data_IF_774354165062
#
_entry.id   IF_774354165062
#
_cell.length_a   1.000
_cell.length_b   1.000
_cell.length_c   1.000
_cell.angle_alpha   90.00
_cell.angle_beta   90.00
_cell.angle_gamma   90.00
#
_symmetry.space_group_name_H-M   'P 1'
#
loop_
_entity.id
_entity.type
_entity.pdbx_description
1 polymer ?
#
# COMPACT_ATOMS: atom_id res chain seq x y z
N UNK A 1 19.64 -0.71 -1.03
CA UNK A 1 19.41 -1.23 -2.12
C UNK A 1 18.68 -2.51 -2.16
N UNK A 2 19.31 -3.46 -1.29
CA UNK A 2 18.11 -4.95 -1.18
C UNK A 2 17.13 -4.72 -0.52
N UNK A 3 17.78 -3.57 0.75
CA UNK A 3 15.90 -3.21 1.88
C UNK A 3 15.05 -2.34 0.82
N UNK A 4 14.86 -1.93 -0.22
CA UNK A 4 14.19 -1.75 -0.88
C UNK A 4 12.90 -2.39 -1.33
N UNK A 5 13.96 -3.15 -2.15
CA UNK A 5 13.72 -4.36 -2.78
C UNK A 5 12.66 -5.16 -2.40
N UNK A 6 12.98 -5.86 -0.86
CA UNK A 6 12.68 -6.59 0.12
C UNK A 6 11.03 -5.61 0.41
N UNK A 7 11.23 -4.13 0.87
CA UNK A 7 10.06 -3.95 1.58
C UNK A 7 9.13 -3.74 0.20
N UNK A 8 9.37 -3.11 -1.17
CA UNK A 8 8.50 -3.38 -2.32
C UNK A 8 7.59 -4.21 -2.50
N UNK A 9 8.77 -5.80 -2.25
CA UNK A 9 8.23 -7.15 -2.38
C UNK A 9 6.75 -7.45 -0.74
N UNK A 10 7.72 -7.39 0.24
CA UNK A 10 6.72 -7.28 1.43
C UNK A 10 5.26 -6.99 0.91
N UNK A 11 5.45 -5.14 0.83
CA UNK A 11 4.33 -4.56 0.01
C UNK A 11 3.44 -4.67 -0.70
N UNK A 12 3.77 -5.35 -1.79
CA UNK A 12 3.03 -5.44 -2.94
C UNK A 12 2.44 -7.22 -2.49
N UNK A 13 2.75 -7.74 -1.39
CA UNK A 13 2.01 -9.14 -1.25
C UNK A 13 0.96 -8.95 -0.84
N UNK A 14 0.46 -7.98 -0.26
CA UNK A 14 -0.94 -7.70 -0.04
C UNK A 14 -1.97 -7.73 -1.02
N UNK A 15 -1.63 -6.68 -1.50
CA UNK A 15 -2.31 -6.71 -3.19
C UNK A 15 -2.48 -7.79 -4.06
N UNK A 16 -1.13 -8.76 -4.14
CA UNK A 16 -0.96 -9.93 -4.54
C UNK A 16 -1.99 -11.26 -4.21
N UNK A 17 -2.77 -11.35 -2.75
CA UNK A 17 -3.31 -12.00 -2.18
C UNK A 17 -4.64 -11.43 -2.28
N UNK A 18 -4.75 -10.74 -2.37
CA UNK A 18 -6.30 -10.17 -2.75
C UNK A 18 -6.84 -10.53 -4.25
N UNK A 19 -5.65 -10.05 -5.02
CA UNK A 19 -6.28 -10.72 -6.52
C UNK A 19 -6.33 -11.47 -7.05
N UNK A 20 -5.66 -13.15 -5.70
CA UNK A 20 -5.90 -14.12 -5.90
C UNK A 20 -6.83 -14.79 -5.30
N UNK A 21 -7.72 -14.05 -3.99
CA UNK A 21 -8.68 -14.18 -3.86
C UNK A 21 -9.87 -13.94 -4.20
N UNK A 22 -9.87 -12.84 -5.10
CA UNK A 22 -10.91 -12.26 -5.69
C UNK A 22 -11.05 -13.38 -7.09
N UNK A 23 -9.60 -13.39 -7.68
CA UNK A 23 -9.56 -14.69 -8.79
C UNK A 23 -10.19 -15.32 -8.76
N UNK A 24 -10.08 -16.45 -7.42
CA UNK A 24 -10.49 -17.55 -7.19
C UNK A 24 -12.04 -17.94 -6.72
N UNK A 25 -12.41 -16.37 -6.90
CA UNK A 25 -14.20 -16.70 -6.47
C UNK A 25 -14.67 -16.20 -7.70
N UNK A 26 -15.82 -16.84 -8.23
CA UNK A 26 -16.48 -16.68 -10.09
C UNK A 26 -17.99 -15.93 -9.02
N UNK A 27 -17.88 -15.20 -8.56
CA UNK A 27 -18.96 -13.96 -8.81
C UNK A 27 -19.32 -12.63 -9.44
N UNK A 28 -20.19 -12.35 -10.59
CA UNK A 28 -20.24 -11.10 -11.21
C UNK A 28 -19.65 -10.10 -10.73
N UNK A 29 -19.63 -9.74 -9.83
CA UNK A 29 -19.01 -8.43 -9.04
C UNK A 29 -17.55 -8.55 -8.78
N UNK A 30 -16.61 -9.34 -8.97
CA UNK A 30 -15.46 -9.32 -8.74
C UNK A 30 -14.64 -8.01 -9.79
N UNK A 31 -15.07 -7.87 -10.63
CA UNK A 31 -14.69 -6.30 -11.12
C UNK A 31 -14.67 -5.33 -10.33
N UNK A 32 -16.12 -5.29 -10.12
CA UNK A 32 -16.10 -3.82 -8.87
C UNK A 32 -15.41 -3.91 -7.32
N UNK A 33 -15.08 -5.22 -7.17
CA UNK A 33 -14.66 -5.61 -5.87
C UNK A 33 -12.80 -5.19 -6.20
N UNK A 34 -12.37 -5.99 -7.36
CA UNK A 34 -11.05 -5.73 -7.84
C UNK A 34 -10.82 -4.08 -7.91
N UNK A 35 -11.71 -3.17 -8.80
CA UNK A 35 -11.35 -1.60 -8.65
C UNK A 35 -11.46 -1.12 -7.50
N UNK A 36 -12.36 -1.77 -6.57
CA UNK A 36 -12.67 -0.76 -5.27
C UNK A 36 -11.24 -0.98 -4.57
N UNK A 37 -10.91 -2.65 -4.10
CA UNK A 37 -9.51 -2.73 -3.45
C UNK A 37 -8.47 -2.29 -3.85
N UNK A 38 -8.31 -2.07 -5.78
CA UNK A 38 -6.74 -1.18 -6.39
C UNK A 38 -7.47 0.07 -5.70
N UNK A 39 -8.41 0.82 -5.96
CA UNK A 39 -8.30 2.30 -5.04
C UNK A 39 -7.85 2.40 -3.94
N UNK A 40 -8.24 1.69 -2.97
CA UNK A 40 -8.11 1.51 -1.15
C UNK A 40 -6.61 1.27 -1.30
N UNK A 41 -6.00 0.05 -1.73
CA UNK A 41 -4.54 -0.36 -1.73
C UNK A 41 -3.72 0.85 -2.26
N UNK A 42 -3.86 1.20 -3.47
CA UNK A 42 -3.55 2.41 -3.63
C UNK A 42 -3.01 3.65 -3.38
N UNK A 43 -4.20 4.15 -3.19
CA UNK A 43 -4.90 5.46 -2.19
C UNK A 43 -3.91 5.30 -0.98
N UNK A 44 -4.10 3.90 0.11
CA UNK A 44 -3.27 3.93 1.26
C UNK A 44 -1.99 3.75 1.28
N UNK A 45 -1.09 3.25 0.07
CA UNK A 45 0.27 3.03 0.10
C UNK A 45 0.77 4.00 -1.07
N UNK A 46 0.19 5.24 -1.32
CA UNK A 46 0.91 6.24 -1.55
C UNK A 46 0.36 7.13 -0.10
N UNK A 47 -0.23 7.21 0.37
CA UNK A 47 -0.53 8.29 1.49
C UNK A 47 0.11 7.53 2.82
N UNK A 48 0.12 6.74 3.33
CA UNK A 48 1.08 6.18 4.32
C UNK A 48 2.84 6.34 4.08
N UNK A 49 3.54 6.59 3.63
CA UNK A 49 4.69 7.34 3.03
C UNK A 49 4.48 8.76 2.82
N UNK A 50 3.49 9.06 2.17
CA UNK A 50 3.35 10.65 2.66
C UNK A 50 3.30 11.61 3.81
N UNK A 51 2.47 10.67 4.73
CA UNK A 51 2.28 10.56 6.36
C UNK A 51 3.61 10.98 6.61
N UNK A 52 4.25 9.26 6.74
CA UNK A 52 5.36 9.04 7.25
C UNK A 52 6.95 10.24 6.73
N UNK A 53 6.96 10.55 5.76
CA UNK A 53 7.98 11.41 5.55
C UNK A 53 7.31 13.17 6.23
N UNK A 54 6.30 13.42 5.87
CA UNK A 54 5.59 14.87 6.59
C UNK A 54 5.82 14.63 8.41
N UNK A 55 5.20 13.79 8.96
CA UNK A 55 5.74 13.15 10.10
C UNK A 55 6.93 13.24 10.54
N UNK A 56 7.62 12.48 10.05
CA UNK A 56 9.15 12.37 10.52
C UNK A 56 9.50 13.87 10.20
N UNK A 57 9.47 14.50 9.52
CA UNK A 57 10.01 16.39 8.72
C UNK A 57 9.70 16.93 10.18
N UNK A 58 7.89 16.85 10.83
CA UNK A 58 8.14 17.91 11.55
C UNK A 58 8.08 17.23 13.06
N UNK A 59 8.70 16.27 13.14
CA UNK A 59 8.72 15.66 14.76
C UNK A 59 10.61 15.28 14.54
N UNK A 60 11.06 15.85 13.55
CA UNK A 60 12.54 15.97 13.40
C UNK A 60 12.98 17.30 13.57
N UNK A 61 12.20 18.58 13.20
CA UNK A 61 12.81 19.71 13.11
C UNK A 61 13.06 20.51 14.31
N UNK A 62 12.46 20.20 15.48
CA UNK A 62 12.03 20.51 17.01
C UNK A 62 13.42 20.04 17.44
N UNK A 63 14.28 19.00 17.44
CA UNK A 63 15.16 18.60 17.05
C UNK A 63 16.73 18.81 16.50
N UNK A 64 17.08 19.78 16.32
CA UNK A 64 17.75 20.43 15.91
C UNK A 64 18.40 21.78 15.94
N UNK A 65 17.74 22.45 17.28
CA UNK A 65 18.20 23.49 18.04
C UNK A 65 19.10 22.58 19.49
#
# INVERSE_FOLDING_TARGET
MIALLLLAIALSMDAFAVAIGLGAKHRQDTTKIAVMAGVYFGVFQGLMPLIGYLGGRSILEPVHD
#
